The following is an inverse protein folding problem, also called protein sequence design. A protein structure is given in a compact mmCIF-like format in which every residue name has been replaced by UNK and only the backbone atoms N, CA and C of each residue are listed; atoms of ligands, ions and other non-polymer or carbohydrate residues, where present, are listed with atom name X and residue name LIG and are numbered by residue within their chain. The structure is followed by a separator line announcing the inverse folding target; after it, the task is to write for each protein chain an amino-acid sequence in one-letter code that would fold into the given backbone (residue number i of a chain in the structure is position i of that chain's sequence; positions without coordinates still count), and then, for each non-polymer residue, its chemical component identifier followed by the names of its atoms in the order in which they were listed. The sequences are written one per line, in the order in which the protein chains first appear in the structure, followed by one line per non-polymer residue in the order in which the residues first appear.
data_IF_457471379196
#
_entry.id   IF_457471379196
#
_cell.length_a   1.000
_cell.length_b   1.000
_cell.length_c   1.000
_cell.angle_alpha   90.00
_cell.angle_beta   90.00
_cell.angle_gamma   90.00
#
_symmetry.space_group_name_H-M   'P 1'
#
loop_
_entity.id
_entity.type
_entity.pdbx_description
1 polymer ?
#
# COMPACT_ATOMS: atom_id res chain seq x y z
N UNK A 1 -24.52 9.97 16.31
CA UNK A 1 -23.51 9.68 16.67
C UNK A 1 -22.30 9.46 15.86
N UNK A 2 -21.35 10.59 15.63
CA UNK A 2 -20.41 10.38 15.07
C UNK A 2 -19.51 8.97 14.94
N UNK A 3 -19.24 8.31 14.01
CA UNK A 3 -18.56 6.91 13.99
C UNK A 3 -17.08 7.12 14.04
N UNK A 4 -16.19 6.87 15.11
CA UNK A 4 -14.35 7.00 14.76
C UNK A 4 -14.21 5.83 13.17
N UNK A 5 -14.08 6.91 12.31
CA UNK A 5 -13.52 5.61 11.53
C UNK A 5 -11.91 5.02 11.88
N UNK A 6 -11.49 3.36 11.05
CA UNK A 6 -10.57 3.39 11.42
C UNK A 6 -8.93 3.95 11.20
N UNK A 7 -9.57 4.95 10.19
CA UNK A 7 -8.40 5.91 9.56
C UNK A 7 -8.18 6.87 10.80
N UNK A 8 -8.99 7.19 11.48
CA UNK A 8 -9.14 8.49 12.07
C UNK A 8 -8.27 7.94 13.37
N UNK A 9 -8.30 6.91 13.95
CA UNK A 9 -7.94 6.33 14.97
C UNK A 9 -6.44 6.22 14.50
N UNK A 10 -6.18 5.23 13.51
CA UNK A 10 -4.88 5.31 13.00
C UNK A 10 -3.57 6.49 12.86
N UNK A 11 -4.70 7.56 12.50
CA UNK A 11 -4.15 9.50 12.52
C UNK A 11 -3.41 9.49 13.72
N UNK A 12 -4.68 9.29 14.93
CA UNK A 12 -4.45 9.82 15.78
C UNK A 12 -3.28 9.18 16.58
N UNK A 13 -3.44 7.62 16.41
CA UNK A 13 -2.14 6.88 17.00
C UNK A 13 -0.44 7.72 16.47
N UNK A 14 -0.56 7.88 15.13
CA UNK A 14 0.18 7.99 14.20
C UNK A 14 0.76 9.59 15.23
N UNK A 15 0.00 10.24 15.43
CA UNK A 15 0.00 12.36 15.70
C UNK A 15 0.67 11.83 17.16
N UNK A 16 -0.02 11.07 18.42
CA UNK A 16 0.19 11.10 19.63
C UNK A 16 1.97 10.14 19.54
N UNK A 17 2.20 9.71 19.15
CA UNK A 17 3.39 8.71 19.00
C UNK A 17 5.00 9.41 18.15
N UNK A 18 4.52 10.35 17.54
CA UNK A 18 5.60 10.07 15.83
C UNK A 18 6.70 11.12 16.88
N UNK A 19 6.38 11.73 17.72
CA UNK A 19 8.31 12.32 18.19
C UNK A 19 8.57 11.94 19.89
N UNK A 20 8.19 10.91 20.15
CA UNK A 20 7.93 10.10 21.17
C UNK A 20 9.33 8.96 21.18
N UNK A 21 9.98 8.88 22.27
CA UNK A 21 11.29 7.26 22.14
C UNK A 21 11.21 7.33 23.30
N UNK A 22 11.65 6.16 23.60
CA UNK A 22 12.07 5.26 24.53
C UNK A 22 10.61 5.18 25.15
N UNK A 23 10.75 5.18 26.87
CA UNK A 23 10.05 5.21 27.96
C UNK A 23 8.49 5.76 27.64
N UNK A 24 8.27 7.08 27.14
CA UNK A 24 7.27 7.80 26.39
C UNK A 24 6.22 7.38 25.68
N UNK A 25 7.56 6.51 24.54
CA UNK A 25 6.78 5.46 23.05
C UNK A 25 6.04 4.54 24.11
N UNK A 26 6.42 3.60 24.85
CA UNK A 26 6.21 2.83 25.59
C UNK A 26 4.56 3.11 26.24
N UNK A 27 4.71 4.34 26.67
CA UNK A 27 3.82 4.17 28.09
C UNK A 27 2.85 5.08 26.63
N UNK A 28 3.14 5.46 25.70
CA UNK A 28 1.75 6.02 24.80
C UNK A 28 1.28 4.89 23.97
N UNK A 29 2.09 4.04 23.88
CA UNK A 29 1.63 2.86 22.78
C UNK A 29 0.66 1.84 24.03
N UNK A 30 0.59 1.51 25.32
CA UNK A 30 0.14 1.07 26.22
C UNK A 30 -1.12 1.63 26.57
N UNK A 31 -1.24 3.30 26.95
CA UNK A 31 -2.40 3.83 26.60
C UNK A 31 -3.05 3.72 25.30
N UNK A 32 -2.42 3.58 24.10
CA UNK A 32 -3.25 3.40 22.72
C UNK A 32 -3.92 2.02 22.59
N UNK A 33 -3.33 0.76 23.60
CA UNK A 33 -3.96 -0.46 23.56
C UNK A 33 -5.13 -0.74 24.82
N UNK A 34 -5.06 0.13 25.48
CA UNK A 34 -5.91 0.15 26.87
C UNK A 34 -7.03 1.51 26.09
N UNK A 35 -7.22 2.13 25.23
CA UNK A 35 -8.28 2.44 24.65
C UNK A 35 -9.01 2.20 23.66
N UNK A 36 -8.45 1.36 23.12
CA UNK A 36 -8.91 0.28 21.76
C UNK A 36 -9.13 -1.17 22.89
N UNK A 37 -8.87 -1.74 24.03
CA UNK A 37 -9.75 -2.28 24.48
C UNK A 37 -11.23 -1.74 25.31
N UNK A 38 -10.91 -0.35 26.10
CA UNK A 38 -12.16 0.36 26.06
C UNK A 38 -13.10 0.13 25.14
N UNK A 39 -12.66 0.82 24.11
CA UNK A 39 -13.56 0.88 23.11
C UNK A 39 -14.23 -0.26 22.42
N UNK A 40 -13.56 -1.43 22.90
CA UNK A 40 -14.22 -2.64 21.99
C UNK A 40 -14.06 -2.73 20.61
N UNK A 41 -12.19 -2.51 20.08
CA UNK A 41 -11.82 -2.33 19.07
C UNK A 41 -10.73 -3.35 18.66
N UNK A 42 -10.07 -3.82 19.50
CA UNK A 42 -9.32 -4.91 19.53
C UNK A 42 -9.40 -5.87 18.21
N UNK A 43 -11.20 -6.41 17.77
CA UNK A 43 -10.82 -6.93 16.30
C UNK A 43 -10.40 -6.13 15.13
N UNK A 44 -10.94 -4.38 15.35
CA UNK A 44 -10.08 -4.16 14.18
C UNK A 44 -9.04 -3.07 13.87
N UNK A 45 -7.89 -3.76 14.92
CA UNK A 45 -6.40 -3.43 15.23
C UNK A 45 -5.82 -4.08 13.65
N UNK A 46 -6.07 -4.92 13.06
CA UNK A 46 -5.39 -5.14 12.01
C UNK A 46 -5.47 -4.28 10.73
N UNK A 47 -6.54 -4.09 10.45
CA UNK A 47 -7.23 -2.78 9.56
C UNK A 47 -6.89 -1.30 10.28
N UNK A 48 -6.33 -1.19 11.61
CA UNK A 48 -6.06 0.14 12.20
C UNK A 48 -4.26 0.01 12.03
N UNK A 49 -3.69 -1.38 12.50
CA UNK A 49 -2.34 -1.24 11.91
C UNK A 49 -1.61 -1.26 10.51
N UNK A 50 -2.64 -1.34 9.42
CA UNK A 50 -2.12 -1.63 8.32
C UNK A 50 -2.48 -0.22 7.76
N UNK A 51 -3.47 0.91 8.18
CA UNK A 51 -3.62 2.27 7.75
C UNK A 51 -2.87 3.22 8.57
N UNK A 52 -2.46 2.69 9.91
CA UNK A 52 -1.25 3.40 10.13
C UNK A 52 0.48 3.42 9.49
N UNK A 53 0.16 2.11 8.95
CA UNK A 53 1.65 1.57 8.15
C UNK A 53 1.69 2.64 6.87
N UNK A 54 0.22 2.57 6.26
CA UNK A 54 0.13 3.84 5.23
C UNK A 54 0.35 5.04 5.83
N UNK A 55 0.16 5.72 6.87
CA UNK A 55 0.38 6.54 6.73
C UNK A 55 1.72 6.92 7.64
N UNK A 56 2.42 6.22 8.05
CA UNK A 56 4.06 5.86 8.52
C UNK A 56 4.76 6.47 6.92
N UNK A 57 4.64 5.47 6.05
CA UNK A 57 5.13 5.67 5.03
C UNK A 57 5.11 6.56 4.31
N UNK A 58 3.76 7.08 4.37
CA UNK A 58 3.56 8.45 3.45
C UNK A 58 4.36 9.62 4.56
N UNK A 59 4.15 10.00 5.45
CA UNK A 59 5.14 11.07 5.75
C UNK A 59 6.42 11.05 6.21
N UNK A 60 7.11 9.30 6.04
CA UNK A 60 8.60 8.89 5.50
C UNK A 60 9.13 9.38 4.21
N UNK A 61 8.04 9.41 3.55
CA UNK A 61 8.10 9.29 1.68
C UNK A 61 8.88 7.68 1.21
N UNK A 62 8.24 6.98 1.61
CA UNK A 62 8.32 5.73 1.23
C UNK A 62 7.53 4.79 0.34
N UNK A 63 7.35 4.60 -0.59
CA UNK A 63 7.09 4.47 -1.92
C UNK A 63 6.56 3.19 -1.58
N UNK A 64 4.84 2.30 -1.33
CA UNK A 64 4.84 0.92 -1.78
C UNK A 64 4.25 0.53 -3.00
N UNK A 65 5.15 -0.15 -3.45
CA UNK A 65 5.23 -0.88 -5.17
C UNK A 65 4.61 -1.70 -4.97
N UNK A 66 3.71 -2.48 -5.33
CA UNK A 66 3.34 -3.79 -5.87
C UNK A 66 2.94 -4.43 -7.06
N UNK A 67 4.44 -5.11 -7.44
CA UNK A 67 4.27 -5.97 -8.88
C UNK A 67 3.59 -6.86 -9.27
N UNK A 68 2.89 -6.94 -9.75
CA UNK A 68 2.41 -8.37 -10.52
C UNK A 68 2.58 -9.14 -11.56
N UNK A 69 3.43 -10.00 -11.86
CA UNK A 69 3.69 -10.24 -13.26
C UNK A 69 3.38 -11.98 -13.38
N UNK A 70 3.63 -12.36 -14.42
CA UNK A 70 3.58 -14.08 -15.24
C UNK A 70 4.62 -14.86 -14.62
N UNK A 71 5.58 -14.10 -14.79
CA UNK A 71 6.50 -15.10 -14.49
C UNK A 71 7.39 -14.07 -13.48
N UNK A 72 8.68 -14.65 -12.78
CA UNK A 72 9.72 -13.82 -11.85
C UNK A 72 10.36 -12.96 -12.69
N UNK A 73 10.17 -11.86 -12.65
CA UNK A 73 11.04 -10.25 -12.77
C UNK A 73 12.74 -10.89 -12.60
N UNK A 74 13.54 -10.24 -13.20
CA UNK A 74 15.19 -10.11 -13.45
C UNK A 74 15.59 -9.32 -12.10
N UNK A 75 16.18 -9.42 -11.53
CA UNK A 75 16.91 -7.99 -10.33
C UNK A 75 16.87 -6.84 -11.23
N UNK A 76 17.85 -6.74 -12.60
CA UNK A 76 17.83 -5.51 -13.52
C UNK A 76 16.58 -4.89 -13.35
N UNK A 77 15.14 -5.64 -13.88
CA UNK A 77 13.71 -5.11 -14.24
C UNK A 77 13.59 -4.27 -12.51
N UNK A 78 13.39 -5.07 -12.09
CA UNK A 78 13.01 -4.72 -10.51
C UNK A 78 13.55 -3.44 -10.12
N UNK A 79 14.88 -3.18 -10.73
CA UNK A 79 15.48 -2.42 -9.96
C UNK A 79 15.06 -1.12 -10.79
N UNK A 80 15.07 -1.25 -12.17
CA UNK A 80 14.99 -0.35 -13.19
C UNK A 80 13.35 0.31 -12.73
N UNK A 81 12.44 -0.17 -12.54
CA UNK A 81 11.28 -0.10 -11.95
C UNK A 81 11.06 1.24 -11.46
N UNK A 82 12.00 0.34 -10.00
CA UNK A 82 12.23 1.08 -8.92
C UNK A 82 12.61 2.17 -8.95
N UNK A 83 13.73 2.94 -9.74
CA UNK A 83 13.98 4.19 -9.99
C UNK A 83 13.30 4.86 -10.75
N UNK A 84 12.67 4.30 -11.66
CA UNK A 84 11.40 5.30 -12.55
C UNK A 84 10.32 5.44 -11.97
N UNK A 85 9.78 4.70 -10.46
CA UNK A 85 8.87 5.09 -9.98
C UNK A 85 9.39 5.95 -8.97
N UNK A 86 10.17 5.71 -8.44
CA UNK A 86 10.91 6.76 -7.31
C UNK A 86 11.33 8.20 -7.73
N UNK A 87 11.75 8.31 -9.22
CA UNK A 87 11.38 9.54 -9.45
C UNK A 87 10.52 9.97 -10.04
N UNK A 88 9.41 9.55 -10.88
CA UNK A 88 7.79 9.93 -10.98
C UNK A 88 7.01 10.36 -9.52
N UNK A 89 7.47 9.72 -8.53
CA UNK A 89 6.85 9.77 -7.27
C UNK A 89 7.47 10.41 -6.08
N UNK A 90 8.52 11.29 -6.75
CA UNK A 90 9.59 12.22 -6.04
C UNK A 90 9.98 10.93 -4.04
N UNK A 91 9.80 10.17 -4.48
CA UNK A 91 9.71 9.08 -3.34
C UNK A 91 11.70 8.97 -2.83
N UNK A 92 11.55 9.36 -1.01
CA UNK A 92 12.83 8.82 -0.79
C UNK A 92 13.21 7.54 -0.91
N UNK A 93 12.17 6.64 -0.86
CA UNK A 93 12.51 5.27 -0.99
C UNK A 93 11.35 4.49 -1.26
N UNK A 94 11.83 3.31 -2.25
CA UNK A 94 10.53 1.91 -2.63
C UNK A 94 10.65 1.09 -2.07
N UNK A 95 9.91 0.62 -1.18
CA UNK A 95 9.96 -1.05 -1.39
C UNK A 95 8.55 -1.96 -2.36
N UNK A 96 9.53 -2.81 -2.94
CA UNK A 96 9.11 -3.68 -4.01
C UNK A 96 8.29 -4.84 -3.42
N UNK A 97 7.06 -5.23 -3.47
CA UNK A 97 6.85 -6.68 -3.43
C UNK A 97 6.46 -7.17 -4.87
N UNK A 98 7.04 -8.48 -5.08
CA UNK A 98 6.61 -9.06 -6.05
C UNK A 98 5.93 -10.05 -6.13
N UNK A 99 4.76 -10.13 -6.79
CA UNK A 99 3.52 -11.32 -6.69
C UNK A 99 3.43 -11.97 -8.33
N UNK A 100 3.66 -13.00 -8.36
CA UNK A 100 3.67 -14.30 -9.22
C UNK A 100 2.07 -14.64 -9.71
N UNK A 101 1.62 -14.15 -10.63
CA UNK A 101 0.19 -14.77 -11.27
C UNK A 101 0.11 -14.76 -12.65
N UNK A 102 0.23 -15.89 -12.68
CA UNK A 102 0.39 -16.61 -14.55
C UNK A 102 -0.80 -16.31 -15.19
N UNK A 103 -2.53 -15.67 -14.13
CA UNK A 103 -3.62 -15.40 -15.29
C UNK A 103 -3.39 -13.98 -16.24
N UNK A 104 -2.15 -13.09 -15.66
CA UNK A 104 -1.81 -12.06 -16.31
C UNK A 104 -1.77 -12.44 -18.13
N UNK A 105 -0.99 -13.95 -18.32
CA UNK A 105 -0.65 -14.46 -19.27
C UNK A 105 0.30 -13.83 -20.13
N UNK A 106 1.16 -12.97 -19.38
CA UNK A 106 2.19 -11.84 -19.63
C UNK A 106 2.57 -10.25 -19.26
N UNK A 107 3.34 -9.54 -19.60
CA UNK A 107 3.85 -8.21 -19.26
C UNK A 107 3.44 -8.17 -17.36
N UNK A 108 2.78 -6.97 -17.19
CA UNK A 108 3.07 -6.51 -15.37
C UNK A 108 1.94 -5.83 -15.33
N UNK A 109 1.53 -5.65 -13.56
CA UNK A 109 0.71 -4.84 -13.29
C UNK A 109 1.50 -4.20 -12.38
N UNK A 110 1.40 -3.02 -12.34
CA UNK A 110 2.06 -1.90 -10.77
C UNK A 110 0.79 -1.47 -10.20
N UNK A 111 1.35 -1.73 -8.67
CA UNK A 111 0.03 -1.21 -7.57
C UNK A 111 0.89 0.10 -6.74
N UNK A 112 0.60 1.26 -7.41
CA UNK A 112 1.75 2.46 -6.50
C UNK A 112 0.74 3.29 -5.87
N UNK A 113 0.27 2.67 -4.60
CA UNK A 113 -0.80 3.52 -3.39
C UNK A 113 -2.31 2.88 -4.15
N UNK A 114 -2.69 3.93 -4.66
CA UNK A 114 -4.56 3.33 -4.46
C UNK A 114 -4.35 3.92 -6.25
N UNK A 115 -3.20 3.74 -7.37
CA UNK A 115 -2.90 4.12 -8.89
C UNK A 115 -2.38 2.50 -8.89
N UNK A 116 -3.40 2.03 -10.45
CA UNK A 116 -2.46 1.01 -11.22
C UNK A 116 -2.59 1.05 -12.51
N UNK A 117 -1.27 0.84 -12.31
CA UNK A 117 -0.92 0.59 -13.77
C UNK A 117 -0.51 -0.53 -14.37
N UNK A 118 -1.98 -1.00 -15.51
CA UNK A 118 -1.80 -2.63 -15.98
C UNK A 118 -1.78 -2.97 -17.83
N UNK A 119 -0.42 -3.11 -17.28
CA UNK A 119 0.50 -3.40 -19.05
C UNK A 119 0.57 -5.05 -18.83
N UNK A 120 -0.39 -5.52 -18.43
CA UNK A 120 -0.66 -7.26 -18.79
C UNK A 120 -1.00 -7.04 -20.03
N UNK A 121 -0.84 -8.63 -20.92
CA UNK A 121 -1.70 -9.27 -21.96
C UNK A 121 -3.08 -8.91 -22.05
N UNK A 122 -3.12 -9.98 -20.84
CA UNK A 122 -4.61 -9.75 -20.42
C UNK A 122 -5.63 -8.60 -20.06
N UNK A 123 -4.95 -7.88 -19.86
CA UNK A 123 -5.49 -5.72 -20.00
C UNK A 123 -5.67 -5.43 -21.57
N UNK A 124 -4.81 -5.99 -21.95
CA UNK A 124 -4.45 -5.41 -23.67
C UNK A 124 -5.55 -6.29 -24.34
N UNK A 125 -6.21 -7.75 -24.26
CA UNK A 125 -7.15 -8.65 -24.63
C UNK A 125 -8.39 -7.87 -24.17
N UNK A 126 -9.02 -8.04 -23.23
CA UNK A 126 -9.97 -7.47 -22.76
C UNK A 126 -10.11 -6.29 -22.79
N UNK A 127 -9.62 -5.03 -23.49
CA UNK A 127 -9.66 -4.15 -24.21
C UNK A 127 -9.97 -4.04 -25.53
N UNK A 128 -9.38 -5.09 -26.38
CA UNK A 128 -9.34 -4.93 -27.16
C UNK A 128 -11.27 -5.76 -27.34
N UNK A 129 -11.45 -6.49 -26.74
CA UNK A 129 -12.70 -7.28 -27.04
C UNK A 129 -13.72 -6.18 -26.75
N UNK A 130 -13.73 -5.34 -25.96
CA UNK A 130 -14.78 -4.55 -25.78
C UNK A 130 -14.59 -3.48 -26.95
N UNK A 131 -13.58 -2.91 -27.56
CA UNK A 131 -13.60 -2.11 -28.78
C UNK A 131 -14.15 -2.52 -29.81
N UNK A 132 -13.73 -3.99 -29.95
CA UNK A 132 -14.37 -4.79 -31.24
C UNK A 132 -15.90 -4.70 -30.66
N UNK A 133 -16.22 -5.14 -29.91
CA UNK A 133 -17.99 -4.90 -29.51
C UNK A 133 -19.03 -3.78 -29.41
N UNK A 134 -17.96 -2.29 -29.50
CA UNK A 134 -18.78 -1.37 -29.60
C UNK A 134 -18.81 -1.13 -30.55
N UNK A 135 -18.23 -1.67 -31.62
CA UNK A 135 -18.22 -1.15 -33.31
C UNK A 135 -18.97 -2.22 -34.04
N UNK A 136 -19.77 -2.83 -33.11
CA UNK A 136 -20.66 -3.69 -33.83
C UNK A 136 -22.30 -3.25 -33.41
#
# INVERSE_FOLDING_TARGET
MATISNNDIAEAIYLSSKDKTGNELATSLKDIVNFLHRKRLLNKSKDILLKLNKIINKEKGILMIKITSAEKLHGNDKEEIGHLLKKRYHAHEVLLEEVIDEKLLGGIRIEVGDEVIDLSLKNKVEKLQEYLNRKV
#
